data_IF_177657176959
#
_entry.id   IF_177657176959
#
_cell.length_a   1.000
_cell.length_b   1.000
_cell.length_c   1.000
_cell.angle_alpha   90.00
_cell.angle_beta   90.00
_cell.angle_gamma   90.00
#
_symmetry.space_group_name_H-M   'P 1'
#
loop_
_entity.id
_entity.type
_entity.pdbx_description
1 polymer ?
#
# COMPACT_ATOMS: atom_id res chain seq x y z
N UNK A 1 -10.44 -19.21 -12.92
CA UNK A 1 -9.56 -19.12 -12.16
C UNK A 1 -9.71 -19.86 -10.50
N UNK A 2 -8.26 -20.06 -9.75
CA UNK A 2 -8.59 -20.39 -8.82
C UNK A 2 -8.73 -19.28 -7.66
N UNK A 3 -9.46 -18.93 -7.02
CA UNK A 3 -9.21 -17.68 -5.93
C UNK A 3 -9.72 -18.30 -4.23
N UNK A 4 -8.64 -17.67 -3.51
CA UNK A 4 -8.46 -17.96 -2.37
C UNK A 4 -8.93 -16.96 -1.57
N UNK A 5 -9.67 -17.24 -0.48
CA UNK A 5 -10.09 -16.08 0.30
C UNK A 5 -8.52 -15.70 1.29
N UNK A 6 -8.63 -14.50 1.78
CA UNK A 6 -7.69 -14.87 2.86
C UNK A 6 -8.09 -13.49 3.82
N UNK A 7 -8.57 -13.79 5.05
CA UNK A 7 -9.09 -13.41 6.30
C UNK A 7 -8.20 -12.20 6.65
N UNK A 8 -7.92 -10.60 6.74
CA UNK A 8 -7.05 -9.65 7.47
C UNK A 8 -7.94 -9.28 8.20
N UNK A 9 -6.96 -8.58 9.58
CA UNK A 9 -7.79 -7.41 10.13
C UNK A 9 -8.14 -6.04 9.60
N UNK A 10 -7.07 -5.79 8.70
CA UNK A 10 -7.69 -4.27 8.17
C UNK A 10 -8.37 -4.39 7.42
N UNK A 11 -10.00 -3.81 7.03
CA UNK A 11 -10.99 -3.48 6.04
C UNK A 11 -10.76 -2.32 5.00
N UNK A 12 -10.03 -2.81 3.55
CA UNK A 12 -9.67 -2.27 2.49
C UNK A 12 -11.24 -2.22 1.60
N UNK A 13 -11.35 -0.82 1.38
CA UNK A 13 -12.21 -0.38 0.55
C UNK A 13 -12.16 -0.32 -1.29
N UNK A 14 -11.06 0.37 -1.12
CA UNK A 14 -10.19 0.41 -2.32
C UNK A 14 -8.78 -0.18 -2.56
N UNK A 15 -8.30 -0.51 -3.93
CA UNK A 15 -6.99 -0.72 -4.04
C UNK A 15 -6.62 0.20 -5.15
N UNK A 16 -5.29 0.57 -5.38
CA UNK A 16 -4.62 0.40 -7.04
C UNK A 16 -3.20 0.35 -6.85
N UNK A 17 -2.75 -0.66 -8.12
CA UNK A 17 -1.32 -0.90 -8.64
C UNK A 17 -0.57 -0.57 -9.35
N UNK A 18 0.70 -0.40 -9.08
CA UNK A 18 1.24 0.03 -10.09
C UNK A 18 2.23 -0.59 -10.34
N UNK A 19 3.34 -0.89 -11.56
CA UNK A 19 4.19 -1.65 -11.51
C UNK A 19 5.21 -1.96 -10.39
N UNK A 20 5.55 -1.28 -9.23
CA UNK A 20 6.12 -1.80 -8.42
C UNK A 20 5.30 -1.06 -7.20
N UNK A 21 4.25 -0.68 -6.89
CA UNK A 21 3.65 0.28 -5.83
C UNK A 21 2.42 -0.60 -5.99
N UNK A 22 1.70 -0.24 -4.68
CA UNK A 22 0.51 -0.54 -4.06
C UNK A 22 -0.42 0.70 -3.06
N UNK A 23 -1.22 1.19 -3.67
CA UNK A 23 -2.06 2.22 -2.39
C UNK A 23 -3.27 1.23 -2.19
N UNK A 24 -3.32 1.03 -0.74
CA UNK A 24 -4.64 0.98 -0.30
C UNK A 24 -5.74 1.79 0.76
N UNK A 25 -6.49 1.64 0.19
CA UNK A 25 -7.75 2.75 1.20
C UNK A 25 -8.34 1.89 2.09
N UNK A 26 -8.38 2.58 3.83
CA UNK A 26 -9.17 1.16 4.26
C UNK A 26 -10.31 2.52 4.50
N UNK A 27 -11.29 1.33 5.54
CA UNK A 27 -12.59 2.14 5.88
C UNK A 27 -12.01 3.36 6.96
N UNK A 28 -11.37 3.29 7.36
CA UNK A 28 -10.88 4.43 8.40
C UNK A 28 -10.13 5.73 7.33
N UNK A 29 -10.58 5.93 6.07
CA UNK A 29 -10.10 6.72 5.33
C UNK A 29 -8.42 7.41 5.26
N UNK A 30 -7.76 6.28 5.57
CA UNK A 30 -6.03 5.97 6.11
C UNK A 30 -6.07 5.30 4.54
N UNK A 31 -4.70 6.04 3.63
CA UNK A 31 -3.76 5.92 2.88
C UNK A 31 -2.29 4.59 2.86
N UNK A 32 -2.63 3.14 2.71
CA UNK A 32 -1.49 2.35 3.33
C UNK A 32 -0.71 2.36 1.71
N UNK A 33 0.59 2.91 1.82
CA UNK A 33 1.72 2.67 0.83
C UNK A 33 2.87 1.82 1.16
N UNK A 34 2.87 0.98 -0.35
CA UNK A 34 4.14 0.06 -0.07
C UNK A 34 4.47 -0.12 -1.54
N UNK A 35 5.89 -0.23 -1.68
CA UNK A 35 6.61 -0.87 -2.48
C UNK A 35 7.59 0.10 -2.82
N UNK A 36 7.82 0.37 -4.36
CA UNK A 36 9.22 1.46 -4.61
C UNK A 36 8.68 2.63 -4.80
N UNK A 37 9.67 4.18 -4.06
CA UNK A 37 9.31 5.09 -3.85
C UNK A 37 10.31 5.86 -4.74
N UNK A 38 11.03 5.12 -5.47
CA UNK A 38 12.06 5.67 -6.60
C UNK A 38 11.59 6.98 -7.53
N UNK A 39 10.26 7.62 -7.58
CA UNK A 39 9.67 8.64 -8.36
C UNK A 39 9.20 9.31 -7.78
N UNK A 40 9.13 9.10 -6.03
CA UNK A 40 7.87 9.54 -5.38
C UNK A 40 6.46 9.15 -5.57
N UNK A 41 6.20 7.92 -6.42
CA UNK A 41 5.20 6.97 -6.76
C UNK A 41 4.13 7.14 -4.68
N UNK A 42 4.72 7.18 -3.82
CA UNK A 42 4.39 6.85 -2.44
C UNK A 42 3.71 7.91 -2.00
N UNK A 43 3.33 9.32 -2.33
CA UNK A 43 3.47 10.56 -1.80
C UNK A 43 3.39 10.92 -0.76
N UNK A 44 4.86 10.70 -0.30
CA UNK A 44 5.21 10.94 1.13
C UNK A 44 6.40 11.77 1.38
N UNK A 45 6.06 13.12 0.38
CA UNK A 45 6.93 14.25 0.31
C UNK A 45 8.66 13.78 -0.02
N UNK A 46 8.70 12.70 -0.08
CA UNK A 46 10.29 12.60 -0.68
C UNK A 46 10.39 11.01 -1.27
N UNK A 47 11.52 11.22 -2.11
CA UNK A 47 11.58 9.99 -3.33
C UNK A 47 12.65 8.77 -2.85
N UNK A 48 12.98 8.95 -1.22
CA UNK A 48 13.58 8.19 -1.11
C UNK A 48 12.97 6.85 -0.68
N UNK A 49 13.49 5.43 -0.93
CA UNK A 49 13.38 4.06 -0.84
C UNK A 49 12.85 4.35 0.90
N UNK A 50 11.47 3.93 1.18
CA UNK A 50 11.38 3.89 2.65
C UNK A 50 12.00 2.67 3.18
N UNK A 51 12.57 2.25 3.88
CA UNK A 51 13.13 0.90 4.41
C UNK A 51 11.58 0.87 5.34
N UNK A 52 11.99 -0.70 4.98
CA UNK A 52 11.24 -1.64 5.72
C UNK A 52 10.13 -1.16 6.68
N UNK A 53 9.00 -0.99 6.37
CA UNK A 53 8.11 -0.94 7.46
C UNK A 53 8.52 -0.61 9.12
N UNK A 54 8.47 0.24 9.99
CA UNK A 54 9.09 0.16 11.11
C UNK A 54 7.32 -0.30 11.90
N UNK A 55 6.98 -0.94 11.84
CA UNK A 55 6.16 -1.75 12.98
C UNK A 55 4.85 -1.29 13.00
N UNK A 56 4.01 -1.58 11.83
CA UNK A 56 2.32 -1.63 12.57
C UNK A 56 2.09 -3.09 12.14
#
# INVERSE_FOLDING_TARGET
>A
AHFTKVVTSASITDLACGLSHILLLTQRAEVLVMGSNRYGQLGLGFVNQVGMWLGL
#
